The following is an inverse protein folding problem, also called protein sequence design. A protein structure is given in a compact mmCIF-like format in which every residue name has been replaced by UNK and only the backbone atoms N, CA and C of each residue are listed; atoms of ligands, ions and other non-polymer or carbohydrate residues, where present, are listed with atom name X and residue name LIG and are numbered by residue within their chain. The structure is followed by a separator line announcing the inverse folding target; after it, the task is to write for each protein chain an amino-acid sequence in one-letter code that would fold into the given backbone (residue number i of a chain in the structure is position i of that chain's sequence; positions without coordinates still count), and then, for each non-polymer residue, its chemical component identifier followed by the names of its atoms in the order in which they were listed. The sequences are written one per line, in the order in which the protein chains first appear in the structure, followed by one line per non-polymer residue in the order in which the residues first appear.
data_IF_832419879606
#
_entry.id   IF_832419879606
#
_cell.length_a   1.000
_cell.length_b   1.000
_cell.length_c   1.000
_cell.angle_alpha   90.00
_cell.angle_beta   90.00
_cell.angle_gamma   90.00
#
_symmetry.space_group_name_H-M   'P 1'
#
loop_
_entity.id
_entity.type
_entity.pdbx_description
1 polymer ?
#
# COMPACT_ATOMS: atom_id res chain seq x y z
N UNK A 1 11.20 18.94 8.13
CA UNK A 1 10.90 17.32 8.92
C UNK A 1 9.23 17.25 9.03
N UNK A 2 9.08 16.69 9.22
CA UNK A 2 7.16 16.42 9.62
C UNK A 2 7.35 15.77 10.86
N UNK A 3 6.84 16.57 11.39
CA UNK A 3 6.34 16.89 13.02
C UNK A 3 5.32 16.04 13.60
N UNK A 4 5.83 15.36 14.02
CA UNK A 4 4.66 14.42 15.06
C UNK A 4 4.10 15.39 15.98
N UNK A 5 3.19 14.83 16.42
CA UNK A 5 1.72 15.76 16.91
C UNK A 5 2.39 15.54 18.40
N UNK A 6 1.67 16.86 19.33
CA UNK A 6 1.89 16.06 20.93
C UNK A 6 1.34 14.84 21.37
N UNK A 7 -0.13 14.92 20.76
CA UNK A 7 -0.65 13.74 20.98
C UNK A 7 -0.31 12.65 20.88
N UNK A 8 0.11 12.55 18.96
CA UNK A 8 0.80 10.85 19.23
C UNK A 8 2.12 10.61 19.63
N UNK A 9 2.90 11.84 20.26
CA UNK A 9 3.96 11.10 20.92
C UNK A 9 3.18 10.69 21.98
N UNK A 10 2.37 11.22 23.10
CA UNK A 10 2.32 11.01 23.92
C UNK A 10 1.59 9.34 23.82
N UNK A 11 0.39 9.22 23.54
CA UNK A 11 -0.61 8.02 22.66
C UNK A 11 0.99 6.90 22.65
N UNK A 12 2.02 7.37 21.75
CA UNK A 12 2.85 6.10 21.17
C UNK A 12 3.61 5.75 22.81
N UNK A 13 4.08 7.28 23.45
CA UNK A 13 4.86 6.75 25.09
C UNK A 13 3.78 5.94 25.55
N UNK A 14 3.14 6.05 25.73
CA UNK A 14 2.09 5.02 26.51
C UNK A 14 1.38 3.62 26.22
N UNK A 15 1.75 3.51 24.91
CA UNK A 15 1.45 2.38 24.05
C UNK A 15 2.97 1.56 24.28
N UNK A 16 4.25 2.18 23.99
CA UNK A 16 5.43 1.45 24.59
C UNK A 16 5.72 0.86 26.02
N UNK A 17 5.14 2.19 26.83
CA UNK A 17 5.48 2.12 28.40
C UNK A 17 4.30 0.66 28.35
N UNK A 18 3.37 0.65 28.28
CA UNK A 18 2.31 -0.41 28.69
C UNK A 18 2.55 -1.85 28.05
N UNK A 19 3.00 -1.89 27.05
CA UNK A 19 3.08 -3.65 26.06
C UNK A 19 4.45 -3.83 26.03
N UNK A 20 5.82 -2.78 25.89
CA UNK A 20 7.07 -3.49 25.57
C UNK A 20 7.76 -3.80 27.51
N UNK A 21 7.39 -3.22 27.89
CA UNK A 21 7.75 -3.40 29.71
C UNK A 21 9.53 -3.02 29.31
N UNK A 22 10.29 -3.74 30.86
CA UNK A 22 11.58 -3.67 30.28
C UNK A 22 11.88 -1.68 30.98
N UNK A 23 13.07 -1.85 29.51
CA UNK A 23 13.47 -0.36 29.46
C UNK A 23 12.67 0.79 28.84
N UNK A 24 11.41 0.12 28.38
CA UNK A 24 10.36 0.54 27.75
C UNK A 24 9.27 1.15 28.80
N UNK A 25 9.30 0.57 29.73
CA UNK A 25 8.39 1.26 30.79
C UNK A 25 8.96 1.89 31.56
N UNK A 26 10.36 1.84 31.64
CA UNK A 26 11.46 2.93 32.60
C UNK A 26 11.78 4.70 32.18
N UNK A 27 11.67 4.45 30.56
CA UNK A 27 12.07 5.47 29.60
C UNK A 27 11.19 6.77 30.37
N UNK A 28 11.46 7.74 30.37
CA UNK A 28 11.04 9.18 30.04
C UNK A 28 10.22 9.44 28.91
N UNK A 29 8.56 10.26 28.42
CA UNK A 29 8.47 10.22 27.44
C UNK A 29 9.42 11.44 26.66
N UNK A 30 10.13 12.73 27.18
CA UNK A 30 10.76 13.71 26.72
C UNK A 30 12.46 13.10 25.80
N UNK A 31 12.37 11.54 26.69
CA UNK A 31 13.81 10.90 26.41
C UNK A 31 13.52 10.17 24.81
N UNK A 32 12.31 9.48 25.16
CA UNK A 32 11.95 9.22 23.73
C UNK A 32 11.89 9.68 22.38
N UNK A 33 12.63 9.42 21.75
CA UNK A 33 13.11 9.83 20.18
C UNK A 33 11.60 9.12 19.40
N UNK A 34 10.78 9.75 18.79
CA UNK A 34 9.68 9.56 18.12
C UNK A 34 9.82 10.39 16.33
N UNK A 35 9.60 9.37 15.40
CA UNK A 35 9.80 9.76 14.55
C UNK A 35 8.97 9.18 13.28
N UNK A 36 8.33 10.22 12.34
CA UNK A 36 7.52 9.84 11.45
C UNK A 36 7.75 8.57 10.62
N UNK A 37 7.07 7.36 10.23
CA UNK A 37 7.35 6.68 9.23
C UNK A 37 6.59 6.55 8.38
N UNK A 38 7.15 6.02 7.08
CA UNK A 38 6.41 6.52 5.69
C UNK A 38 5.93 4.83 5.32
N UNK A 39 4.64 4.47 5.10
CA UNK A 39 3.88 3.66 5.03
C UNK A 39 2.54 3.72 5.84
N UNK A 40 1.80 2.82 5.92
CA UNK A 40 0.46 2.65 5.84
C UNK A 40 -0.58 3.49 5.09
N UNK A 41 -1.62 3.37 4.01
CA UNK A 41 -2.74 3.96 3.98
C UNK A 41 -3.89 4.79 5.07
N UNK A 42 -4.26 4.03 5.90
CA UNK A 42 -5.30 3.80 6.87
C UNK A 42 -4.94 4.21 8.28
N UNK A 43 -3.19 4.00 8.50
CA UNK A 43 -2.98 4.26 9.67
C UNK A 43 -1.57 5.44 9.85
N UNK A 44 -1.41 5.53 10.76
CA UNK A 44 -0.27 6.15 11.22
C UNK A 44 1.21 5.25 11.95
N UNK A 45 2.10 5.46 11.20
CA UNK A 45 3.14 4.48 11.82
C UNK A 45 3.96 5.51 12.24
N UNK A 46 4.58 5.29 13.44
CA UNK A 46 5.73 6.03 14.35
C UNK A 46 6.88 4.88 14.89
N UNK A 47 8.20 5.28 14.26
CA UNK A 47 9.37 4.79 14.35
C UNK A 47 9.32 5.30 15.69
N UNK A 48 9.68 4.75 17.10
CA UNK A 48 10.00 4.91 18.41
C UNK A 48 11.56 4.26 18.63
N UNK A 49 12.14 5.16 19.41
CA UNK A 49 13.81 4.44 20.07
C UNK A 49 14.13 4.92 21.18
N UNK A 50 14.63 4.07 22.19
CA UNK A 50 15.19 4.45 23.44
C UNK A 50 16.43 5.15 23.02
N UNK A 51 16.91 5.75 24.12
CA UNK A 51 18.62 6.80 24.43
C UNK A 51 19.30 5.51 23.96
N UNK A 52 20.41 5.85 23.91
CA UNK A 52 21.37 4.80 23.36
C UNK A 52 22.21 4.36 24.86
N UNK A 53 21.50 5.40 25.87
CA UNK A 53 22.28 5.15 27.42
C UNK A 53 21.20 3.47 28.14
N UNK A 54 20.23 3.19 27.08
CA UNK A 54 19.40 2.12 27.98
C UNK A 54 19.56 0.48 26.94
N UNK A 55 20.34 -0.42 27.05
CA UNK A 55 20.31 -1.61 26.82
C UNK A 55 19.20 -2.66 26.85
N UNK A 56 18.11 -2.30 25.97
CA UNK A 56 17.00 -3.66 25.74
C UNK A 56 17.53 -4.02 24.94
N UNK A 57 16.69 -5.11 24.58
CA UNK A 57 16.67 -6.19 23.84
C UNK A 57 15.98 -6.05 22.34
N UNK A 58 15.03 -4.64 22.24
CA UNK A 58 15.21 -4.19 21.18
C UNK A 58 15.30 -2.75 21.87
N UNK A 59 15.98 -1.88 20.96
CA UNK A 59 16.05 -0.52 21.06
C UNK A 59 15.56 0.56 20.50
N UNK A 60 14.56 0.37 18.99
CA UNK A 60 14.11 0.99 18.17
C UNK A 60 12.80 -0.23 17.72
N UNK A 61 11.61 0.67 17.86
CA UNK A 61 9.74 -0.02 17.54
C UNK A 61 9.69 0.57 16.33
N UNK A 62 8.16 0.17 15.88
CA UNK A 62 7.51 1.01 14.66
C UNK A 62 6.68 0.90 15.70
N UNK A 63 5.60 2.07 15.97
CA UNK A 63 3.92 1.72 16.62
C UNK A 63 3.35 2.33 15.62
N UNK A 64 2.13 1.18 15.12
CA UNK A 64 1.02 1.22 14.21
C UNK A 64 0.14 1.60 15.18
N UNK A 65 -0.83 2.90 14.67
CA UNK A 65 -2.31 3.12 15.46
C UNK A 65 -3.28 3.78 14.13
N UNK A 66 -4.64 3.50 14.58
CA UNK A 66 -5.76 4.07 13.27
C UNK A 66 -6.26 5.00 14.13
N UNK A 67 -5.98 6.41 13.65
CA UNK A 67 -7.35 7.94 13.88
C UNK A 67 -8.22 7.09 14.13
N UNK A 68 -8.85 7.00 15.15
CA UNK A 68 -10.36 7.09 15.52
C UNK A 68 -11.46 6.26 14.85
N UNK A 69 -11.32 5.64 13.97
CA UNK A 69 -12.87 5.50 12.73
C UNK A 69 -12.52 4.00 13.22
N UNK A 70 -11.82 3.04 13.94
CA UNK A 70 -11.76 1.67 14.83
C UNK A 70 -11.90 1.16 15.52
N UNK A 71 -12.28 2.48 16.82
CA UNK A 71 -13.14 2.24 18.50
C UNK A 71 -13.82 1.08 18.35
N UNK A 72 -14.57 1.11 17.46
CA UNK A 72 -15.81 -0.03 17.57
C UNK A 72 -15.51 -1.58 17.74
N UNK A 73 -14.47 -1.87 17.19
CA UNK A 73 -14.11 -3.26 16.97
C UNK A 73 -12.40 -3.68 17.97
N UNK A 74 -12.69 -3.08 19.07
CA UNK A 74 -11.36 -3.82 20.34
C UNK A 74 -9.62 -4.46 19.52
N UNK A 75 -9.44 -4.26 18.40
CA UNK A 75 -7.85 -4.41 18.11
C UNK A 75 -7.33 -3.10 17.60
N UNK A 76 -6.59 -3.09 18.83
CA UNK A 76 -5.20 -2.00 18.78
C UNK A 76 -3.78 -2.74 18.96
N UNK A 77 -3.51 -3.68 17.24
CA UNK A 77 -2.65 -4.07 16.64
C UNK A 77 -1.60 -3.03 16.90
N UNK A 78 -0.84 -3.18 18.19
CA UNK A 78 0.69 -2.91 18.22
C UNK A 78 1.81 -3.83 17.08
N UNK A 79 2.36 -3.53 16.01
CA UNK A 79 3.32 -4.13 15.48
C UNK A 79 4.35 -3.87 15.58
N UNK A 80 5.19 -4.61 16.29
CA UNK A 80 6.86 -4.08 16.48
C UNK A 80 7.27 -4.61 15.52
N UNK A 81 8.75 -3.96 14.92
CA UNK A 81 9.22 -4.15 13.72
C UNK A 81 10.58 -3.21 13.44
N UNK A 82 11.60 -4.52 13.54
CA UNK A 82 13.37 -4.15 13.81
C UNK A 82 13.84 -3.29 12.50
N UNK A 83 14.63 -2.38 13.46
CA UNK A 83 15.41 -1.08 12.08
C UNK A 83 16.28 -1.69 11.41
N UNK A 84 16.41 -2.97 11.13
CA UNK A 84 17.56 -3.64 9.49
C UNK A 84 16.62 -4.01 8.71
N UNK A 85 15.39 -3.35 8.24
CA UNK A 85 14.64 -4.15 7.38
C UNK A 85 14.29 -2.84 6.17
N UNK A 86 14.02 -3.21 5.07
CA UNK A 86 13.75 -1.98 4.58
C UNK A 86 12.14 -2.64 3.34
N UNK A 87 11.22 -2.25 2.92
CA UNK A 87 9.86 -2.64 2.40
C UNK A 87 10.23 -3.24 1.23
N UNK A 88 9.49 -4.26 0.94
CA UNK A 88 9.79 -4.82 -0.70
C UNK A 88 9.84 -4.15 -1.82
N UNK A 89 11.06 -4.58 -2.74
CA UNK A 89 11.08 -3.86 -3.53
C UNK A 89 11.32 -4.79 -4.97
N UNK A 90 11.35 -3.62 -6.23
CA UNK A 90 11.72 -4.61 -7.42
C UNK A 90 13.17 -5.18 -7.82
N UNK A 91 13.84 -5.18 -6.54
CA UNK A 91 15.63 -5.67 -6.95
C UNK A 91 14.92 -7.17 -5.98
N UNK A 92 14.26 -7.15 -4.75
CA UNK A 92 13.77 -7.92 -3.98
C UNK A 92 12.87 -9.32 -4.88
N UNK A 93 12.13 -8.84 -5.90
CA UNK A 93 11.26 -9.36 -6.75
C UNK A 93 12.21 -10.02 -7.90
N UNK A 94 13.33 -9.57 -7.92
CA UNK A 94 14.07 -10.16 -9.44
C UNK A 94 15.15 -11.36 -8.25
N UNK A 95 15.34 -11.33 -7.05
CA UNK A 95 16.36 -12.01 -6.11
C UNK A 95 15.49 -13.49 -6.26
N UNK A 96 15.54 -14.53 -6.47
CA UNK A 96 15.30 -16.00 -6.30
C UNK A 96 14.91 -16.44 -4.88
N UNK A 97 16.01 -16.05 -3.67
CA UNK A 97 15.83 -16.39 -2.61
C UNK A 97 15.22 -15.54 -1.72
N UNK A 98 14.86 -14.50 -2.16
CA UNK A 98 13.70 -13.22 -1.35
C UNK A 98 12.53 -13.76 -1.99
N UNK A 99 12.28 -14.11 -2.92
CA UNK A 99 10.85 -14.40 -3.34
C UNK A 99 10.58 -15.95 -3.05
N UNK A 100 11.61 -17.23 -2.81
CA UNK A 100 11.22 -18.28 -2.01
C UNK A 100 10.93 -17.88 -0.76
N UNK A 101 11.73 -17.20 -0.11
CA UNK A 101 11.25 -16.65 1.59
C UNK A 101 9.91 -16.14 1.92
N UNK A 102 9.32 -15.08 0.96
CA UNK A 102 8.03 -14.56 1.11
C UNK A 102 7.18 -16.15 0.61
N UNK A 103 7.27 -16.77 -0.91
CA UNK A 103 6.28 -18.01 -1.00
C UNK A 103 6.10 -18.86 0.31
N UNK A 104 7.88 -18.81 0.47
CA UNK A 104 7.33 -19.84 2.34
C UNK A 104 6.46 -19.49 3.09
N UNK A 105 6.58 -18.04 4.03
CA UNK A 105 5.79 -17.51 4.40
C UNK A 105 4.46 -17.44 4.36
N UNK A 106 3.97 -16.76 3.29
CA UNK A 106 2.49 -16.81 2.50
C UNK A 106 2.29 -18.40 2.56
N UNK A 107 2.99 -19.33 2.00
CA UNK A 107 2.35 -20.82 2.62
C UNK A 107 1.93 -21.29 3.44
N UNK A 108 3.29 -20.85 4.83
CA UNK A 108 2.68 -21.52 6.27
C UNK A 108 1.95 -20.03 6.39
N UNK A 109 1.11 -19.05 6.09
CA UNK A 109 -0.35 -18.87 6.67
C UNK A 109 -1.02 -19.07 6.41
N UNK A 110 -1.02 -19.41 4.65
CA UNK A 110 -2.19 -20.78 4.09
C UNK A 110 -2.31 -21.45 4.62
N UNK A 111 -1.71 -22.18 4.91
CA UNK A 111 -2.01 -23.52 6.04
C UNK A 111 -2.64 -23.44 7.38
N UNK A 112 -2.38 -21.89 8.19
CA UNK A 112 -2.64 -21.55 9.40
C UNK A 112 -4.71 -22.22 9.60
N UNK A 113 -5.07 -22.97 10.66
CA UNK A 113 -6.37 -23.02 11.29
C UNK A 113 -6.39 -22.21 11.98
N UNK A 114 -6.94 -21.19 11.69
CA UNK A 114 -7.09 -19.21 12.59
C UNK A 114 -8.10 -19.36 13.59
N UNK A 115 -8.38 -19.50 14.48
CA UNK A 115 -9.61 -19.48 15.63
C UNK A 115 -10.98 -18.59 15.01
N UNK A 116 -11.30 -17.64 13.52
CA UNK A 116 -12.05 -17.08 12.81
C UNK A 116 -13.04 -17.77 11.97
N UNK A 117 -14.20 -17.05 11.92
CA UNK A 117 -15.28 -17.78 11.02
C UNK A 117 -14.56 -18.02 9.63
N UNK A 118 -15.01 -18.95 9.22
CA UNK A 118 -14.33 -19.48 7.76
C UNK A 118 -15.24 -19.01 7.02
N UNK A 119 -16.84 -18.56 7.03
CA UNK A 119 -17.44 -18.09 6.14
C UNK A 119 -17.52 -16.18 5.85
N UNK A 120 -15.90 -15.72 6.41
CA UNK A 120 -15.87 -14.62 5.85
C UNK A 120 -16.02 -14.03 4.30
N UNK A 121 -15.57 -15.71 3.73
CA UNK A 121 -15.47 -15.04 2.28
C UNK A 121 -16.09 -14.46 2.06
N UNK A 122 -17.72 -14.66 1.94
CA UNK A 122 -19.14 -14.43 1.68
C UNK A 122 -19.55 -12.70 2.06
N UNK A 123 -19.11 -12.66 3.31
CA UNK A 123 -19.13 -11.40 3.84
C UNK A 123 -17.86 -10.08 3.41
N UNK A 124 -16.64 -11.24 3.04
CA UNK A 124 -15.74 -9.80 1.83
C UNK A 124 -15.83 -9.69 0.88
N UNK A 125 -16.92 -11.10 0.29
CA UNK A 125 -17.49 -10.87 -1.18
C UNK A 125 -18.33 -9.75 -1.27
N UNK A 126 -19.90 -9.98 -0.35
CA UNK A 126 -20.64 -8.86 -0.39
C UNK A 126 -20.26 -7.38 -0.06
N UNK A 127 -19.18 -7.28 0.95
CA UNK A 127 -18.72 -5.82 1.18
C UNK A 127 -17.81 -5.25 0.02
N UNK A 128 -17.13 -6.24 -1.38
CA UNK A 128 -16.50 -5.46 -2.06
C UNK A 128 -17.93 -5.41 -3.43
N UNK A 129 -18.94 -6.24 -3.62
CA UNK A 129 -18.89 -6.22 -4.87
C UNK A 129 -20.87 -6.27 -4.47
N UNK A 130 -21.13 -5.60 -3.73
CA UNK A 130 -22.66 -4.77 -2.98
C UNK A 130 -22.74 -3.80 -2.42
N UNK A 131 -21.87 -3.64 -1.24
CA UNK A 131 -21.87 -2.71 -0.67
C UNK A 131 -20.97 -1.36 -0.89
N UNK A 132 -19.86 -1.45 -1.16
CA UNK A 132 -18.81 -0.40 -1.93
C UNK A 132 -19.46 0.35 -3.11
N UNK A 133 -20.29 -0.86 -4.06
CA UNK A 133 -20.62 -0.14 -5.37
C UNK A 133 -22.29 0.94 -5.03
N UNK A 134 -22.82 0.46 -3.42
CA UNK A 134 -23.81 1.80 -2.97
C UNK A 134 -23.46 3.08 -2.11
N UNK A 135 -21.85 3.09 -2.10
CA UNK A 135 -21.08 4.47 -1.64
C UNK A 135 -21.52 5.41 -2.80
N UNK A 136 -22.09 6.45 -1.76
CA UNK A 136 -22.25 7.91 -2.66
C UNK A 136 -21.29 7.84 -3.91
N UNK A 137 -19.91 7.82 -3.90
CA UNK A 137 -18.17 8.13 -4.85
C UNK A 137 -19.07 7.19 -5.76
N UNK A 138 -19.18 6.05 -5.84
CA UNK A 138 -19.77 5.33 -7.55
C UNK A 138 -21.32 5.75 -8.31
N UNK A 139 -21.66 6.73 -7.96
CA UNK A 139 -22.86 7.67 -7.66
C UNK A 139 -22.65 8.73 -8.55
N UNK A 140 -21.29 9.13 -8.23
CA UNK A 140 -20.61 10.23 -7.98
C UNK A 140 -20.18 10.05 -9.47
N UNK A 141 -19.55 8.60 -9.85
CA UNK A 141 -19.51 8.51 -10.89
C UNK A 141 -20.35 8.84 -11.76
N UNK A 142 -21.72 8.25 -11.87
CA UNK A 142 -22.80 8.56 -12.89
C UNK A 142 -23.24 10.27 -12.69
N UNK A 143 -22.86 10.55 -11.56
CA UNK A 143 -23.94 12.29 -11.67
C UNK A 143 -22.99 13.60 -11.21
N UNK A 144 -21.92 13.31 -9.89
CA UNK A 144 -20.79 13.90 -9.44
C UNK A 144 -19.64 14.43 -9.94
N UNK A 145 -19.33 15.26 -9.05
CA UNK A 145 -17.75 15.94 -9.07
C UNK A 145 -16.76 14.93 -9.58
N UNK A 146 -16.76 13.63 -9.38
CA UNK A 146 -15.63 12.62 -9.96
C UNK A 146 -16.05 12.31 -11.50
N UNK A 147 -17.80 12.43 -11.98
CA UNK A 147 -17.87 11.97 -13.30
C UNK A 147 -17.24 13.60 -14.28
N UNK A 148 -17.93 14.89 -13.76
CA UNK A 148 -17.11 16.30 -13.57
C UNK A 148 -15.55 16.54 -14.05
N UNK A 149 -14.95 15.27 -13.29
CA UNK A 149 -13.33 15.76 -13.66
C UNK A 149 -12.94 14.52 -14.44
N UNK A 150 -13.41 13.82 -14.98
CA UNK A 150 -13.65 12.45 -15.62
C UNK A 150 -14.01 13.41 -17.08
N UNK A 151 -14.82 14.03 -17.31
CA UNK A 151 -15.17 15.02 -18.75
C UNK A 151 -14.21 15.95 -18.47
N UNK A 152 -13.74 16.66 -17.90
CA UNK A 152 -12.60 17.73 -17.78
C UNK A 152 -11.08 17.58 -18.15
N UNK A 153 -10.87 16.11 -18.17
CA UNK A 153 -9.64 15.39 -17.95
C UNK A 153 -9.90 14.18 -19.63
N UNK A 154 -11.34 14.69 -20.08
CA UNK A 154 -11.36 13.86 -20.63
C UNK A 154 -11.14 12.07 -21.28
N UNK A 155 -11.37 11.38 -19.93
CA UNK A 155 -11.07 10.33 -20.07
C UNK A 155 -11.95 9.47 -20.61
N UNK A 156 -11.86 9.20 -21.81
CA UNK A 156 -12.87 8.52 -22.19
C UNK A 156 -13.28 6.74 -22.13
N UNK A 157 -12.08 6.48 -22.03
CA UNK A 157 -12.29 5.00 -21.27
C UNK A 157 -13.18 4.73 -19.84
N UNK A 158 -12.77 5.31 -19.08
CA UNK A 158 -13.61 5.59 -18.05
C UNK A 158 -15.08 6.01 -17.98
N UNK A 159 -15.35 7.37 -18.95
CA UNK A 159 -16.75 7.70 -19.08
C UNK A 159 -17.73 6.28 -20.03
N UNK A 160 -16.91 5.52 -20.67
CA UNK A 160 -17.95 4.36 -21.68
C UNK A 160 -17.98 3.58 -20.57
N UNK A 161 -16.94 3.46 -19.84
CA UNK A 161 -17.04 1.92 -18.87
C UNK A 161 -18.68 1.25 -18.16
N UNK A 162 -19.15 0.97 -17.93
CA UNK A 162 -20.23 0.09 -17.12
C UNK A 162 -19.01 -0.15 -15.64
N UNK A 163 -19.14 0.04 -14.55
CA UNK A 163 -18.35 0.02 -13.67
C UNK A 163 -19.02 -1.14 -12.80
N UNK A 164 -20.55 -0.66 -12.51
CA UNK A 164 -21.31 -1.85 -12.51
C UNK A 164 -21.39 -3.37 -12.75
N UNK A 165 -21.02 -3.83 -13.99
CA UNK A 165 -21.12 -4.52 -15.37
C UNK A 165 -19.55 -4.94 -14.83
N UNK A 166 -18.73 -4.24 -14.77
CA UNK A 166 -17.13 -4.61 -14.83
C UNK A 166 -17.10 -5.48 -13.69
N UNK A 167 -17.11 -5.17 -12.46
CA UNK A 167 -17.64 -5.53 -11.13
C UNK A 167 -18.33 -6.93 -10.75
N UNK A 168 -19.25 -7.10 -11.36
CA UNK A 168 -20.26 -8.30 -11.48
C UNK A 168 -19.65 -9.39 -12.35
N UNK A 169 -18.84 -8.95 -13.46
CA UNK A 169 -17.69 -10.14 -14.27
C UNK A 169 -16.69 -10.21 -13.29
N UNK A 170 -15.92 -9.37 -12.51
CA UNK A 170 -15.18 -9.56 -11.78
C UNK A 170 -14.86 -10.66 -10.81
N UNK A 171 -16.62 -10.19 -10.46
CA UNK A 171 -16.89 -11.61 -9.37
C UNK A 171 -17.27 -12.62 -9.73
N UNK A 172 -17.99 -13.00 -10.77
CA UNK A 172 -18.23 -14.43 -12.06
C UNK A 172 -17.20 -15.31 -12.10
N UNK A 173 -16.14 -14.20 -12.46
CA UNK A 173 -14.38 -14.62 -12.50
C UNK A 173 -13.97 -15.20 -11.62
N UNK A 174 -13.44 -14.40 -10.31
CA UNK A 174 -13.25 -15.03 -9.31
C UNK A 174 -14.00 -16.45 -8.61
N UNK A 175 -15.32 -16.34 -8.70
CA UNK A 175 -16.07 -17.95 -8.10
C UNK A 175 -15.96 -18.61 -9.15
N UNK A 176 -15.81 -18.37 -10.22
CA UNK A 176 -15.03 -19.69 -11.39
C UNK A 176 -14.00 -20.15 -11.53
N UNK A 177 -13.16 -19.87 -10.88
CA UNK A 177 -11.89 -20.12 -10.59
C UNK A 177 -11.90 -21.22 -9.12
N UNK A 178 -12.82 -21.14 -8.87
CA UNK A 178 -12.76 -21.78 -7.59
C UNK A 178 -11.29 -22.35 -6.89
N UNK A 179 -10.83 -21.42 -6.64
CA UNK A 179 -10.15 -21.04 -5.53
C UNK A 179 -10.14 -21.78 -3.96
N UNK A 180 -8.79 -22.38 -3.67
CA UNK A 180 -9.28 -23.15 -2.03
C UNK A 180 -9.41 -21.50 -1.06
N UNK A 181 -10.37 -21.67 -0.36
CA UNK A 181 -10.34 -21.03 0.70
C UNK A 181 -9.28 -21.32 1.56
N UNK A 182 -8.61 -20.03 2.31
CA UNK A 182 -7.38 -20.15 3.36
C UNK A 182 -7.72 -18.96 4.04
N UNK A 183 -6.77 -19.31 5.35
CA UNK A 183 -6.48 -18.10 6.11
C UNK A 183 -5.74 -16.84 4.87
N UNK A 184 -5.97 -16.00 4.77
CA UNK A 184 -5.26 -15.42 3.67
C UNK A 184 -5.05 -13.59 4.34
N UNK A 185 -3.92 -12.84 3.43
CA UNK A 185 -3.69 -11.51 4.11
C UNK A 185 -4.73 -10.34 3.53
N UNK A 186 -5.34 -10.45 2.25
CA UNK A 186 -5.92 -9.69 1.18
C UNK A 186 -5.84 -8.36 0.97
N UNK A 187 -4.58 -7.84 1.40
CA UNK A 187 -3.54 -6.45 0.86
C UNK A 187 -2.01 -7.13 0.58
N UNK A 188 -1.36 -7.89 -0.23
CA UNK A 188 -0.29 -8.60 0.12
C UNK A 188 0.50 -7.81 -0.98
N UNK A 189 0.35 -6.00 -0.98
CA UNK A 189 1.30 -5.51 -1.39
C UNK A 189 2.31 -4.82 -0.81
N UNK A 190 3.55 -4.83 -1.67
CA UNK A 190 4.96 -4.57 -1.89
C UNK A 190 4.88 -3.91 -0.16
N UNK A 191 4.50 -3.44 0.27
CA UNK A 191 4.66 -2.22 1.61
C UNK A 191 3.77 -3.11 2.80
N UNK A 192 3.38 -3.87 2.41
CA UNK A 192 3.04 -4.93 3.35
C UNK A 192 4.34 -6.04 3.82
N UNK A 193 5.20 -6.06 3.14
CA UNK A 193 5.92 -6.92 3.33
C UNK A 193 7.53 -6.39 3.29
N UNK A 194 8.65 -6.90 4.35
CA UNK A 194 9.63 -6.40 5.11
C UNK A 194 10.63 -7.54 5.27
N UNK A 195 12.01 -6.60 4.53
CA UNK A 195 12.91 -7.78 4.19
C UNK A 195 14.18 -7.44 4.76
N UNK A 196 14.46 -8.34 5.73
CA UNK A 196 15.41 -7.81 6.92
C UNK A 196 16.85 -8.57 6.51
N UNK A 197 17.96 -7.48 6.53
CA UNK A 197 19.58 -8.31 6.23
C UNK A 197 20.03 -7.90 7.82
N UNK A 198 20.42 -9.32 8.68
CA UNK A 198 21.02 -9.66 9.72
C UNK A 198 22.40 -10.44 9.29
N UNK A 199 23.81 -9.70 9.12
CA UNK A 199 24.64 -10.37 9.03
C UNK A 199 24.96 -11.47 7.52
N UNK A 200 24.49 -10.64 6.76
CA UNK A 200 24.04 -11.59 4.98
C UNK A 200 23.20 -12.58 5.51
N UNK A 201 22.13 -12.62 6.61
CA UNK A 201 21.28 -13.53 6.22
C UNK A 201 19.80 -12.80 5.85
N UNK A 202 19.06 -13.34 5.21
CA UNK A 202 18.25 -12.56 4.63
C UNK A 202 16.76 -13.31 5.14
N UNK A 203 15.61 -12.54 5.76
CA UNK A 203 14.62 -13.43 5.90
C UNK A 203 13.59 -11.99 5.58
N UNK A 204 12.00 -12.30 5.72
CA UNK A 204 11.37 -11.52 4.88
C UNK A 204 10.13 -12.34 5.83
N UNK A 205 9.19 -11.01 6.37
CA UNK A 205 8.29 -10.46 7.22
C UNK A 205 6.82 -9.81 6.17
N UNK A 206 5.62 -10.69 6.33
CA UNK A 206 4.18 -10.32 5.86
C UNK A 206 4.19 -9.77 7.46
N UNK A 207 3.24 -8.09 7.26
CA UNK A 207 2.94 -7.58 8.43
C UNK A 207 1.68 -6.93 7.80
N UNK A 208 1.18 -6.38 8.59
CA UNK A 208 -0.52 -5.30 8.26
C UNK A 208 -1.46 -6.22 7.94
N UNK A 209 -1.76 -7.39 9.05
CA UNK A 209 -3.35 -8.08 8.39
C UNK A 209 -4.64 -7.50 9.01
N UNK A 210 -4.68 -5.91 9.00
CA UNK A 210 -5.68 -5.58 9.09
C UNK A 210 -7.14 -5.90 8.06
N UNK A 211 -6.50 -6.12 6.79
CA UNK A 211 -7.68 -6.93 5.85
C UNK A 211 -7.37 -8.59 6.11
N UNK A 212 -7.22 -9.20 6.90
CA UNK A 212 -6.84 -10.46 6.64
C UNK A 212 -8.00 -11.13 7.55
N UNK A 213 -8.29 -12.38 6.72
CA UNK A 213 -9.51 -13.32 6.85
C UNK A 213 -9.46 -14.40 6.08
N UNK A 214 -10.52 -15.45 6.04
CA UNK A 214 -10.78 -16.58 5.22
C UNK A 214 -10.94 -15.97 4.30
N UNK A 215 -9.95 -15.85 3.01
CA UNK A 215 -10.87 -15.89 1.34
C UNK A 215 -10.54 -16.67 0.45
N UNK A 216 -10.90 -16.84 -0.90
CA UNK A 216 -9.48 -17.45 -1.79
C UNK A 216 -8.06 -17.03 -1.88
N UNK A 217 -7.20 -18.33 -1.91
CA UNK A 217 -5.98 -17.94 -1.84
C UNK A 217 -5.19 -17.38 -3.34
N UNK A 218 -6.03 -17.34 -4.28
CA UNK A 218 -6.26 -16.53 -5.68
C UNK A 218 -5.55 -14.96 -5.32
N UNK A 219 -6.89 -14.83 -4.39
CA UNK A 219 -6.47 -12.99 -3.99
C UNK A 219 -5.41 -12.65 -3.61
N UNK A 220 -4.32 -13.01 -2.35
CA UNK A 220 -3.29 -12.75 -2.02
C UNK A 220 -2.32 -13.31 -3.19
N UNK A 221 -2.37 -14.31 -4.07
CA UNK A 221 -1.65 -14.43 -5.03
C UNK A 221 -1.50 -13.32 -6.14
N UNK A 222 -2.88 -12.78 -6.88
CA UNK A 222 -3.09 -11.73 -7.54
C UNK A 222 -2.06 -10.53 -6.93
N UNK A 223 -2.68 -9.96 -5.72
CA UNK A 223 -2.41 -8.48 -5.14
C UNK A 223 -0.50 -9.16 -5.42
N UNK A 224 0.18 -9.96 -4.94
CA UNK A 224 1.46 -10.17 -4.86
C UNK A 224 1.69 -10.02 -6.43
N UNK A 225 1.71 -10.91 -7.43
CA UNK A 225 1.87 -10.67 -8.59
C UNK A 225 1.43 -9.63 -9.54
N UNK A 226 0.32 -8.80 -9.36
CA UNK A 226 -0.02 -7.40 -9.84
C UNK A 226 1.15 -6.48 -9.33
N UNK A 227 1.48 -6.32 -8.60
CA UNK A 227 2.30 -5.45 -7.54
C UNK A 227 3.89 -5.77 -8.20
N UNK A 228 4.42 -7.06 -9.04
CA UNK A 228 5.72 -7.35 -9.46
C UNK A 228 6.42 -6.25 -10.18
N UNK A 229 7.75 -5.82 -9.40
CA UNK A 229 8.48 -4.76 -10.38
C UNK A 229 7.72 -3.92 -10.55
N UNK A 230 6.47 -3.64 -10.35
CA UNK A 230 5.53 -2.05 -10.24
C UNK A 230 6.19 -0.82 -9.78
N UNK A 231 6.23 0.31 -10.25
CA UNK A 231 6.56 1.24 -10.34
C UNK A 231 5.56 2.03 -10.25
N UNK A 232 5.28 3.25 -9.07
CA UNK A 232 4.05 4.12 -8.74
C UNK A 232 3.81 5.09 -10.32
N UNK A 233 4.93 5.02 -11.08
CA UNK A 233 4.41 5.78 -12.59
C UNK A 233 5.33 5.15 -13.30
N UNK A 234 5.79 3.77 -13.48
CA UNK A 234 6.46 2.98 -14.55
C UNK A 234 5.02 1.99 -15.38
N UNK A 235 5.71 1.76 -16.20
CA UNK A 235 4.74 1.08 -17.54
C UNK A 235 4.11 -0.42 -16.64
N UNK A 236 3.06 -0.80 -16.86
CA UNK A 236 2.42 -2.16 -16.09
C UNK A 236 3.47 -3.14 -16.11
N UNK A 237 4.19 -3.67 -15.94
CA UNK A 237 5.02 -4.66 -15.74
C UNK A 237 4.37 -6.15 -14.87
N UNK A 238 4.05 -7.15 -15.24
CA UNK A 238 3.02 -8.20 -15.38
C UNK A 238 4.27 -9.26 -15.10
N UNK A 239 4.62 -10.35 -14.60
CA UNK A 239 5.72 -11.38 -14.19
C UNK A 239 5.27 -12.30 -15.23
N UNK A 240 6.04 -12.78 -16.42
CA UNK A 240 5.91 -14.15 -17.33
C UNK A 240 5.91 -15.40 -16.65
N UNK A 241 5.38 -15.97 -17.10
CA UNK A 241 5.27 -17.90 -16.26
C UNK A 241 6.16 -18.15 -15.72
N UNK A 242 7.70 -17.98 -16.20
CA UNK A 242 8.75 -18.51 -16.05
C UNK A 242 9.07 -17.64 -14.51
N UNK A 243 8.95 -16.41 -14.27
CA UNK A 243 9.01 -15.73 -13.17
C UNK A 243 8.47 -15.86 -11.99
N UNK A 244 6.82 -16.35 -12.42
CA UNK A 244 6.16 -16.58 -11.43
C UNK A 244 6.46 -18.19 -10.57
N UNK A 245 7.01 -18.81 -11.35
CA UNK A 245 7.16 -20.03 -11.10
C UNK A 245 8.32 -20.15 -9.85
N UNK A 246 9.16 -19.04 -10.04
CA UNK A 246 9.88 -18.85 -8.53
C UNK A 246 9.56 -19.00 -7.91
N UNK A 247 8.09 -18.07 -7.48
CA UNK A 247 7.53 -18.00 -6.12
C UNK A 247 6.34 -19.61 -6.07
N UNK A 248 5.71 -19.70 -7.34
CA UNK A 248 5.04 -21.21 -7.32
C UNK A 248 5.26 -22.14 -6.88
N UNK A 249 7.04 -22.36 -7.22
CA UNK A 249 7.56 -23.77 -6.94
C UNK A 249 7.85 -23.50 -5.59
N UNK A 250 8.51 -22.34 -4.82
CA UNK A 250 9.13 -22.30 -3.26
C UNK A 250 7.21 -22.48 -2.33
N UNK A 251 6.34 -21.71 -2.98
CA UNK A 251 4.73 -22.24 -1.93
C UNK A 251 4.37 -23.37 -2.29
N UNK A 252 4.70 -24.60 -3.31
CA UNK A 252 3.70 -25.51 -3.27
C UNK A 252 5.36 -26.54 -2.06
N UNK A 253 6.25 -26.28 -2.46
CA UNK A 253 6.61 -27.27 -1.89
C UNK A 253 7.03 -26.93 -0.94
N UNK A 254 6.59 -25.89 0.35
CA UNK A 254 6.39 -25.53 1.43
C UNK A 254 5.16 -26.57 1.96
N UNK A 255 4.15 -26.05 1.26
CA UNK A 255 2.37 -26.65 1.63
C UNK A 255 2.92 -28.03 1.38
N UNK A 256 3.82 -28.61 0.37
CA UNK A 256 3.68 -30.20 0.05
C UNK A 256 5.03 -30.50 1.62
N UNK A 257 5.79 -30.05 1.81
CA UNK A 257 6.21 -30.18 3.47
C UNK A 257 5.13 -30.50 4.52
N UNK A 258 4.41 -29.25 4.56
CA UNK A 258 3.53 -29.02 5.58
C UNK A 258 2.42 -30.48 5.62
N UNK A 259 1.65 -30.61 4.74
CA UNK A 259 0.60 -31.32 4.17
C UNK A 259 1.00 -32.65 3.87
N UNK A 260 2.19 -32.63 3.11
CA UNK A 260 2.57 -34.28 2.69
C UNK A 260 2.56 -33.99 1.47
N UNK A 261 3.47 -35.62 0.77
CA UNK A 261 3.22 -35.67 -0.84
C UNK A 261 1.79 -35.20 -1.82
N UNK A 262 0.87 -35.79 -0.93
CA UNK A 262 -0.66 -36.13 -1.94
C UNK A 262 -1.29 -34.84 -2.30
N UNK A 263 -0.33 -33.46 -1.32
CA UNK A 263 -0.75 -32.04 -1.60
C UNK A 263 -0.86 -31.71 -3.03
N UNK A 264 0.25 -32.04 -3.64
CA UNK A 264 1.45 -31.84 -4.92
C UNK A 264 0.06 -32.09 -5.94
N UNK A 265 -0.03 -33.38 -5.67
CA UNK A 265 -0.44 -34.48 -6.66
C UNK A 265 -2.06 -33.86 -7.11
N UNK A 266 -2.69 -33.05 -6.01
CA UNK A 266 -3.74 -32.83 -6.72
C UNK A 266 -3.47 -31.53 -7.75
N UNK A 267 -4.89 -31.73 -8.81
CA UNK A 267 -4.71 -30.92 -9.66
C UNK A 267 -5.09 -29.42 -9.30
N UNK A 268 -5.72 -29.31 -8.44
CA UNK A 268 -6.16 -27.71 -7.91
C UNK A 268 -4.16 -26.83 -7.64
N UNK A 269 -3.72 -27.95 -6.75
CA UNK A 269 -2.81 -27.47 -6.61
C UNK A 269 -1.39 -27.10 -7.55
N UNK A 270 -1.40 -27.58 -8.72
CA UNK A 270 -0.71 -27.06 -9.74
C UNK A 270 0.03 -26.41 -10.17
N UNK A 271 0.77 -26.17 -10.58
CA UNK A 271 2.26 -24.39 -10.90
C UNK A 271 0.49 -23.97 -12.22
N UNK A 272 -0.25 -24.93 -12.94
CA UNK A 272 -0.81 -24.18 -13.99
C UNK A 272 -2.45 -23.39 -13.07
N UNK A 273 -2.62 -24.40 -12.37
CA UNK A 273 -4.19 -23.71 -11.26
C UNK A 273 -3.24 -22.45 -10.72
N UNK A 274 -2.03 -21.95 -9.96
CA UNK A 274 -1.50 -21.19 -9.23
C UNK A 274 -1.57 -19.89 -10.11
N UNK A 275 -0.94 -20.74 -11.31
CA UNK A 275 -0.62 -19.21 -12.39
C UNK A 275 -2.03 -18.99 -12.89
N UNK A 276 -2.93 -19.79 -13.00
CA UNK A 276 -4.47 -19.12 -13.16
C UNK A 276 -5.23 -18.16 -12.34
N UNK A 277 -5.16 -18.29 -10.88
CA UNK A 277 -5.67 -18.32 -10.24
C UNK A 277 -5.28 -16.76 -10.04
N UNK A 278 -3.50 -16.15 -9.89
CA UNK A 278 -3.27 -15.57 -9.94
C UNK A 278 -3.04 -14.66 -10.97
N UNK A 279 -3.56 -14.72 -12.17
CA UNK A 279 -3.50 -14.21 -13.83
C UNK A 279 -4.79 -14.80 -14.18
N UNK A 280 -6.19 -14.47 -14.14
CA UNK A 280 -7.48 -14.81 -14.73
C UNK A 280 -6.89 -14.44 -16.07
N UNK A 281 -6.87 -15.27 -17.23
CA UNK A 281 -7.04 -14.75 -18.52
C UNK A 281 -8.46 -14.09 -18.55
N UNK A 282 -7.97 -12.91 -19.38
CA UNK A 282 -9.18 -11.97 -20.31
C UNK A 282 -10.19 -12.98 -21.02
N UNK A 283 -9.69 -13.97 -21.51
CA UNK A 283 -11.00 -14.86 -22.79
C UNK A 283 -12.27 -14.45 -22.31
N UNK A 284 -12.91 -14.14 -21.11
CA UNK A 284 -14.16 -14.02 -20.53
C UNK A 284 -14.39 -12.81 -21.37
N UNK A 285 -13.56 -11.90 -21.67
CA UNK A 285 -14.44 -10.71 -22.81
C UNK A 285 -13.89 -8.92 -22.03
N UNK A 286 -13.72 -8.54 -23.05
CA UNK A 286 -13.28 -6.92 -23.25
C UNK A 286 -11.66 -6.55 -22.87
N UNK A 287 -10.80 -7.43 -23.79
CA UNK A 287 -9.72 -6.00 -23.97
C UNK A 287 -10.15 -4.17 -23.75
N UNK A 288 -9.83 -4.22 -22.78
CA UNK A 288 -9.20 -2.97 -22.43
C UNK A 288 -8.48 -2.49 -22.70
N UNK A 289 -8.14 -2.02 -23.26
CA UNK A 289 -6.49 -1.59 -23.98
C UNK A 289 -5.93 -0.95 -22.76
N UNK A 290 -5.76 -1.26 -21.66
CA UNK A 290 -4.95 -0.61 -20.41
C UNK A 290 -4.28 0.56 -21.02
N UNK A 291 -3.85 0.77 -22.19
CA UNK A 291 -3.14 1.67 -22.37
C UNK A 291 -3.50 3.41 -22.06
N UNK A 292 -4.44 3.62 -21.31
CA UNK A 292 -4.60 4.96 -21.05
C UNK A 292 -5.26 5.40 -19.10
N UNK A 293 -5.15 4.00 -18.67
CA UNK A 293 -4.98 4.70 -17.18
C UNK A 293 -4.31 5.08 -16.40
N UNK A 294 -2.94 4.99 -16.67
CA UNK A 294 -1.63 5.93 -16.60
C UNK A 294 -1.79 7.19 -16.51
N UNK A 295 -2.64 8.15 -17.65
CA UNK A 295 -3.39 9.21 -17.29
C UNK A 295 -4.21 9.58 -16.64
N UNK A 296 -4.87 8.86 -15.85
CA UNK A 296 -6.05 9.58 -14.71
C UNK A 296 -5.08 9.96 -13.20
N UNK A 297 -4.28 10.33 -13.70
CA UNK A 297 -3.40 11.27 -12.17
C UNK A 297 -2.55 12.84 -13.50
N UNK A 298 -3.86 13.35 -14.14
CA UNK A 298 -3.21 14.36 -14.23
C UNK A 298 -3.72 15.84 -13.27
N UNK A 299 -2.47 16.56 -12.99
CA UNK A 299 -2.64 17.66 -12.36
C UNK A 299 -3.59 18.56 -13.14
N UNK A 300 -4.61 19.02 -12.34
CA UNK A 300 -5.73 20.02 -12.69
C UNK A 300 -4.92 21.06 -13.12
N UNK A 301 -5.50 22.55 -13.75
CA UNK A 301 -4.78 23.27 -14.25
C UNK A 301 -4.50 24.69 -13.08
N UNK A 302 -5.70 24.27 -11.77
CA UNK A 302 -6.10 24.61 -10.75
C UNK A 302 -4.89 24.74 -10.28
N UNK A 303 -4.69 22.94 -9.29
CA UNK A 303 -3.74 22.73 -9.12
C UNK A 303 -2.32 22.94 -9.47
N UNK A 304 -2.05 22.89 -10.59
CA UNK A 304 -1.48 23.34 -11.39
C UNK A 304 -0.87 24.67 -10.85
N UNK A 305 -1.66 25.98 -10.78
CA UNK A 305 -1.43 27.08 -10.75
C UNK A 305 -1.18 27.45 -8.94
N UNK A 306 -1.74 26.45 -8.16
CA UNK A 306 -1.69 26.65 -6.52
C UNK A 306 -0.44 26.23 -6.20
N UNK A 307 -0.09 25.21 -6.42
CA UNK A 307 1.34 24.68 -6.44
C UNK A 307 2.53 25.21 -7.38
N UNK A 308 2.27 26.07 -8.25
CA UNK A 308 3.23 27.25 -8.41
C UNK A 308 3.57 28.08 -7.97
N UNK A 309 2.11 28.79 -6.95
CA UNK A 309 2.33 29.53 -6.40
C UNK A 309 2.79 29.25 -4.87
N UNK A 310 2.42 28.30 -4.23
CA UNK A 310 3.18 28.00 -3.10
C UNK A 310 4.82 27.60 -3.31
N UNK A 311 4.92 26.70 -4.04
CA UNK A 311 6.71 26.77 -4.37
C UNK A 311 7.07 27.82 -4.69
N UNK A 312 7.00 29.09 -5.37
CA UNK A 312 7.24 30.38 -5.58
C UNK A 312 7.33 31.52 -4.35
N UNK A 313 6.18 30.83 -3.36
CA UNK A 313 5.98 31.89 -2.33
C UNK A 313 6.86 31.34 -0.93
N UNK A 314 7.29 29.69 -0.98
CA UNK A 314 7.78 29.23 0.11
C UNK A 314 9.02 28.70 -0.07
N UNK A 315 9.42 28.36 -1.17
CA UNK A 315 10.61 27.76 -1.36
C UNK A 315 11.69 28.92 -1.48
N UNK A 316 11.61 30.01 -3.11
CA UNK A 316 12.23 31.01 -2.94
C UNK A 316 13.34 30.40 -3.51
N UNK A 317 14.51 31.50 -4.17
CA UNK A 317 15.63 30.93 -4.95
C UNK A 317 15.20 31.00 -6.32
N UNK A 318 15.84 29.82 -6.79
CA UNK A 318 15.42 29.29 -8.28
C UNK A 318 13.87 28.95 -7.96
N UNK A 319 13.44 28.45 -7.36
CA UNK A 319 11.41 28.15 -7.29
C UNK A 319 11.13 29.60 -7.33
N UNK A 320 11.61 30.79 -7.19
CA UNK A 320 10.59 32.22 -7.43
C UNK A 320 10.53 32.25 -8.91
N UNK A 321 11.93 32.09 -9.17
CA UNK A 321 12.09 32.65 -10.71
C UNK A 321 11.64 31.76 -11.85
N UNK A 322 11.50 30.41 -11.44
CA UNK A 322 10.74 29.44 -12.69
C UNK A 322 9.44 29.49 -13.06
N UNK A 323 9.38 29.69 -14.75
CA UNK A 323 8.02 29.79 -15.40
C UNK A 323 6.82 28.60 -14.86
N UNK A 324 5.57 29.04 -14.64
CA UNK A 324 4.48 28.29 -13.95
C UNK A 324 4.45 27.31 -15.29
N UNK A 325 4.81 27.39 -16.57
CA UNK A 325 4.92 26.67 -17.97
C UNK A 325 6.31 25.29 -18.31
N UNK A 326 7.17 25.66 -17.18
CA UNK A 326 8.14 25.78 -17.56
C UNK A 326 8.49 24.35 -15.62
N UNK A 327 7.24 24.62 -14.37
CA UNK A 327 7.68 23.89 -13.33
C UNK A 327 7.06 22.50 -14.11
N UNK A 328 7.95 21.50 -13.71
CA UNK A 328 7.19 19.82 -13.90
C UNK A 328 6.45 19.61 -12.24
N UNK A 329 5.26 19.54 -13.02
CA UNK A 329 4.12 18.73 -11.64
C UNK A 329 4.00 17.33 -12.20
N UNK A 330 4.29 16.58 -11.08
CA UNK A 330 3.46 15.06 -11.22
C UNK A 330 2.86 14.86 -10.14
N UNK A 331 1.51 13.97 -10.11
CA UNK A 331 1.07 13.66 -9.01
C UNK A 331 1.92 12.47 -8.07
N UNK A 332 1.64 12.49 -7.02
CA UNK A 332 2.18 11.38 -5.90
C UNK A 332 1.16 10.27 -5.66
N UNK A 333 1.22 9.41 -5.41
CA UNK A 333 0.85 8.29 -4.87
C UNK A 333 0.34 8.21 -3.34
N UNK A 334 -0.74 8.52 -2.18
CA UNK A 334 -0.64 8.16 -0.99
C UNK A 334 -1.59 9.55 -0.67
N UNK A 335 -1.97 9.57 0.56
CA UNK A 335 -3.33 10.47 0.69
C UNK A 335 -4.75 10.06 0.20
N UNK A 336 -5.02 9.80 0.75
CA UNK A 336 -7.13 9.94 0.90
C UNK A 336 -7.41 10.68 1.26
N UNK A 337 -7.02 11.85 1.85
CA UNK A 337 -7.59 12.74 2.40
C UNK A 337 -6.72 14.06 2.07
N UNK A 338 -5.96 14.40 0.92
CA UNK A 338 -4.39 15.11 0.90
C UNK A 338 -4.06 14.93 -0.72
N UNK A 339 -4.40 16.03 -1.20
CA UNK A 339 -3.39 16.00 -2.53
C UNK A 339 -1.85 15.83 -2.23
N UNK A 340 -0.89 14.96 -2.85
CA UNK A 340 0.11 14.64 -2.94
C UNK A 340 0.76 14.78 -4.82
N UNK A 341 1.83 16.13 -4.79
CA UNK A 341 2.27 16.18 -5.79
C UNK A 341 3.82 16.81 -5.98
N UNK A 342 4.72 16.02 -6.82
CA UNK A 342 5.75 15.95 -7.01
C UNK A 342 6.23 17.51 -7.85
N UNK A 343 7.14 18.11 -7.41
CA UNK A 343 7.23 19.34 -8.25
C UNK A 343 9.01 19.34 -8.28
N UNK A 344 9.25 19.37 -9.86
CA UNK A 344 10.79 19.67 -10.18
C UNK A 344 10.99 20.90 -10.84
N UNK A 345 12.07 21.97 -10.56
CA UNK A 345 12.55 22.86 -11.24
C UNK A 345 13.24 22.02 -12.97
N UNK A 346 13.51 22.29 -13.89
CA UNK A 346 14.08 21.88 -15.28
C UNK A 346 15.70 22.20 -14.87
N UNK A 347 15.73 20.95 -15.43
CA UNK A 347 16.93 20.57 -15.12
C UNK A 347 18.65 21.15 -16.00
N UNK A 348 17.56 22.65 -16.52
CA UNK A 348 18.54 23.86 -16.83
C UNK A 348 18.53 24.63 -15.83
N UNK A 349 17.82 24.95 -14.38
CA UNK A 349 18.08 25.39 -13.34
C UNK A 349 18.97 24.87 -12.57
N UNK A 350 20.44 24.89 -11.97
CA UNK A 350 21.28 24.79 -10.72
C UNK A 350 20.57 25.00 -9.70
N UNK A 351 19.78 24.47 -8.99
CA UNK A 351 19.19 24.42 -7.60
C UNK A 351 19.64 23.02 -6.83
N UNK A 352 19.91 23.79 -5.28
CA UNK A 352 20.24 23.10 -4.18
C UNK A 352 19.51 21.63 -4.15
N UNK A 353 17.93 21.81 -4.40
CA UNK A 353 16.95 21.39 -3.63
C UNK A 353 16.06 21.22 -5.48
N UNK A 354 16.65 20.45 -6.03
CA UNK A 354 15.34 20.51 -7.93
C UNK A 354 14.54 19.79 -7.29
N UNK A 355 14.19 19.07 -6.50
CA UNK A 355 12.36 18.51 -6.43
C UNK A 355 11.89 18.47 -4.73
N UNK A 356 10.63 18.78 -5.02
CA UNK A 356 10.20 19.20 -3.93
C UNK A 356 8.63 17.77 -3.91
N UNK A 357 8.15 17.68 -2.40
CA UNK A 357 6.76 17.15 -2.46
C UNK A 357 6.04 18.00 -2.04
N UNK A 358 4.64 18.91 -2.45
CA UNK A 358 3.86 19.48 -1.91
C UNK A 358 2.63 18.67 -1.31
N UNK A 359 2.01 18.93 -0.42
CA UNK A 359 1.35 18.22 -0.09
C UNK A 359 0.02 19.26 0.60
N UNK A 360 -1.43 19.51 0.19
CA UNK A 360 -2.50 20.87 0.86
C UNK A 360 -3.81 20.00 0.47
N UNK A 361 -4.65 20.46 1.09
CA UNK A 361 -6.28 19.86 1.44
C UNK A 361 -6.72 20.11 0.12
N UNK A 362 -7.77 19.24 -0.05
CA UNK A 362 -9.22 19.07 -1.00
C UNK A 362 -9.73 20.69 -0.86
N UNK A 363 -10.54 21.27 -1.74
CA UNK A 363 -10.91 22.50 -1.61
C UNK A 363 -12.42 22.22 -0.99
N UNK A 364 -12.98 21.78 -0.37
CA UNK A 364 -14.40 21.08 0.24
C UNK A 364 -13.70 21.12 1.68
N UNK A 365 -12.73 21.20 2.32
CA UNK A 365 -11.63 21.40 3.50
C UNK A 365 -11.47 22.84 4.44
N UNK A 366 -11.99 23.64 3.03
CA UNK A 366 -11.54 25.56 3.39
C UNK A 366 -12.45 25.99 4.44
N UNK A 367 -14.21 25.56 4.27
CA UNK A 367 -15.13 25.54 5.19
C UNK A 367 -14.71 25.73 6.70
N UNK A 368 -13.93 24.28 6.87
CA UNK A 368 -12.95 23.63 8.07
C UNK A 368 -12.02 24.46 8.62
N UNK A 369 -11.27 25.13 7.82
CA UNK A 369 -10.14 26.43 8.21
C UNK A 369 -8.69 24.91 8.85
N UNK A 370 -9.07 24.33 7.81
CA UNK A 370 -7.70 23.28 7.64
C UNK A 370 -7.04 24.21 6.53
N UNK A 371 -5.81 25.37 7.05
CA UNK A 371 -4.76 25.34 6.18
C UNK A 371 -3.77 24.79 6.15
N UNK A 372 -3.33 24.53 4.75
CA UNK A 372 -1.93 24.29 4.05
C UNK A 372 -1.19 23.90 4.89
N UNK A 373 -0.66 22.81 5.04
CA UNK A 373 0.13 21.67 5.80
C UNK A 373 1.57 21.51 5.90
N UNK A 374 2.20 21.19 4.62
CA UNK A 374 3.55 20.82 4.66
C UNK A 374 4.52 20.64 2.65
N UNK A 375 5.56 21.13 3.18
CA UNK A 375 6.15 21.28 1.86
C UNK A 375 7.56 20.51 2.04
N UNK A 376 7.70 19.07 1.57
CA UNK A 376 9.33 18.65 1.76
C UNK A 376 10.31 18.91 0.39
N UNK A 377 11.04 18.87 0.72
CA UNK A 377 12.67 18.96 -0.12
C UNK A 377 13.30 17.58 -0.31
N UNK A 378 13.20 17.18 -1.47
CA UNK A 378 14.01 16.15 -1.72
C UNK A 378 15.22 16.70 -2.37
N UNK A 379 16.46 15.42 -1.96
CA UNK A 379 17.47 15.87 -2.22
C UNK A 379 18.14 14.84 -3.66
#
# INVERSE_FOLDING_TARGET
MLHVSAEDRLNVYELCKTYLGGEWADVCADDLAIKPATGGVVSKLLYCFLPDTMSAKYSKVVVKYHDDLLADAGVNTTHLLTVNSHYFNASDDLNPKTVALLAQKLAKMHSQDMPIPKDRTEVYMRMIFEEWLKEPDIESLRHGLVRREIQKNNLKTLMSTDLVAEMAWVREVMVSLNSPVVFSHNDLNRRNILVTNNNSDVDVYIIDFDWSCYMYRGADLGDYFVNWCQQDYGPEVFPTDDQMLVFIDAYIRELTAINGNSFAQLEINSRQRLIKEAKPKAENRIKMKHNNIHNILIVSAEDRLNVYELCKTYLGGEWADVCADDLVIKPATGGFVNKLLYCFLPDTIPAKYPKVVVKYANDDLEEIGVNITHLLAMN
#
